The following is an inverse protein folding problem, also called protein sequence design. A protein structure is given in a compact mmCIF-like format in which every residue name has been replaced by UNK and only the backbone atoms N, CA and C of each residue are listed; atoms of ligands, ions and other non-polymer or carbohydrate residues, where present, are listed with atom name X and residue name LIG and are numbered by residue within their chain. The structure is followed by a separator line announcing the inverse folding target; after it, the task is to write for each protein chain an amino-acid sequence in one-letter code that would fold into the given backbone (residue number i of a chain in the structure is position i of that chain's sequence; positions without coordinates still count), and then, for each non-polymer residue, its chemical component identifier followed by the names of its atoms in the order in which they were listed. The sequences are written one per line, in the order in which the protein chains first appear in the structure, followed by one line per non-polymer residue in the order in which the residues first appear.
data_IF_325544567893
#
_entry.id   IF_325544567893
#
_cell.length_a   1.000
_cell.length_b   1.000
_cell.length_c   1.000
_cell.angle_alpha   90.00
_cell.angle_beta   90.00
_cell.angle_gamma   90.00
#
_symmetry.space_group_name_H-M   'P 1'
#
loop_
_entity.id
_entity.type
_entity.pdbx_description
1 polymer ?
#
# COMPACT_ATOMS: atom_id res chain seq x y z
N UNK A 1 -9.06 -10.28 18.78
CA UNK A 1 -8.11 -9.90 17.16
C UNK A 1 -7.52 -11.24 16.88
N UNK A 2 -7.95 -11.72 15.83
CA UNK A 2 -7.03 -12.87 15.27
C UNK A 2 -5.83 -12.52 14.15
N UNK A 3 -4.76 -13.06 14.28
CA UNK A 3 -3.59 -12.15 13.78
C UNK A 3 -3.76 -12.81 12.62
N UNK A 4 -3.78 -11.83 11.47
CA UNK A 4 -3.97 -12.60 10.32
C UNK A 4 -2.37 -12.35 10.01
N UNK A 5 -1.64 -13.78 9.75
CA UNK A 5 -0.27 -13.76 9.00
C UNK A 5 -0.18 -13.37 7.57
N UNK A 6 0.30 -12.23 7.40
CA UNK A 6 1.24 -11.89 6.17
C UNK A 6 2.51 -12.07 6.27
N UNK A 7 3.32 -12.44 5.40
CA UNK A 7 4.56 -12.40 4.60
C UNK A 7 5.17 -11.48 4.34
N UNK A 8 4.32 -10.17 3.19
CA UNK A 8 4.82 -8.88 3.14
C UNK A 8 3.96 -7.92 3.30
N UNK A 9 4.75 -7.04 2.93
CA UNK A 9 3.96 -5.38 2.81
C UNK A 9 4.55 -4.74 1.82
N UNK A 10 3.56 -4.36 0.94
CA UNK A 10 4.04 -2.83 -0.20
C UNK A 10 3.60 -1.36 0.38
N UNK A 11 4.46 -0.89 0.13
CA UNK A 11 4.80 0.75 0.51
C UNK A 11 4.25 1.48 -0.32
N UNK A 12 3.15 2.38 -0.71
CA UNK A 12 3.29 3.37 -1.56
C UNK A 12 3.23 4.59 -0.83
N UNK A 13 4.05 5.72 -0.96
CA UNK A 13 3.84 6.59 -0.71
C UNK A 13 4.24 7.89 -1.45
N UNK A 14 3.40 9.29 -1.32
CA UNK A 14 3.56 10.42 -1.45
C UNK A 14 3.55 11.58 -0.81
N UNK A 15 4.66 12.68 -1.32
CA UNK A 15 4.29 13.98 -0.31
C UNK A 15 4.30 15.05 -1.41
N UNK A 16 4.26 15.22 -3.18
CA UNK A 16 3.92 15.53 -4.13
C UNK A 16 2.53 15.80 -4.30
N UNK A 17 1.80 16.95 -4.79
CA UNK A 17 0.33 17.02 -4.74
C UNK A 17 0.36 16.17 -6.19
N UNK A 18 0.37 15.81 -7.10
CA UNK A 18 0.64 15.58 -8.24
C UNK A 18 0.76 13.97 -8.36
N UNK A 19 1.35 13.55 -7.30
CA UNK A 19 1.70 12.05 -6.81
C UNK A 19 1.06 11.52 -6.37
N UNK A 20 0.13 11.95 -5.48
CA UNK A 20 -0.63 11.61 -4.35
C UNK A 20 -2.39 10.81 -5.20
N UNK A 21 -2.29 12.40 -6.52
CA UNK A 21 -3.19 11.80 -7.17
C UNK A 21 -3.16 10.27 -8.15
N UNK A 22 -1.79 9.97 -8.19
CA UNK A 22 -1.40 8.98 -9.00
C UNK A 22 -1.34 7.82 -8.24
N UNK A 23 -1.52 8.04 -6.91
CA UNK A 23 -1.28 6.39 -5.75
C UNK A 23 -2.06 5.58 -5.70
N UNK A 24 -3.67 5.87 -6.19
CA UNK A 24 -4.30 4.67 -6.14
C UNK A 24 -4.08 4.01 -7.42
N UNK A 25 -3.67 4.86 -8.79
CA UNK A 25 -3.57 4.29 -10.20
C UNK A 25 -2.24 3.35 -9.81
N UNK A 26 -1.26 3.73 -8.87
CA UNK A 26 -0.17 2.87 -8.89
C UNK A 26 -0.57 1.67 -7.67
N UNK A 27 -0.94 1.68 -7.12
CA UNK A 27 -1.82 0.40 -6.29
C UNK A 27 -2.78 -0.35 -6.89
N UNK A 28 -3.42 0.18 -7.75
CA UNK A 28 -4.00 -0.69 -8.82
C UNK A 28 -3.80 -1.98 -9.49
N UNK A 29 -2.63 -0.89 -10.20
CA UNK A 29 -1.50 -1.89 -11.38
C UNK A 29 -1.01 -2.72 -10.57
N UNK A 30 -0.24 -2.49 -9.40
CA UNK A 30 0.71 -3.14 -8.22
C UNK A 30 -0.41 -4.64 -7.92
N UNK A 31 -1.42 -4.04 -7.77
CA UNK A 31 -2.46 -4.94 -7.76
C UNK A 31 -2.82 -5.97 -8.75
N UNK A 32 -3.21 -5.59 -9.66
CA UNK A 32 -3.11 -6.58 -10.78
C UNK A 32 -2.00 -7.03 -11.69
N UNK A 33 -0.85 -6.77 -11.53
CA UNK A 33 0.35 -7.41 -11.71
C UNK A 33 0.71 -8.75 -10.45
N UNK A 34 0.49 -9.04 -9.42
CA UNK A 34 0.01 -9.50 -8.60
C UNK A 34 -1.27 -10.39 -7.94
N UNK A 35 -1.55 -11.32 -9.14
CA UNK A 35 -3.31 -11.78 -8.92
C UNK A 35 -2.69 -13.22 -7.86
N UNK A 36 -2.07 -13.56 -7.73
CA UNK A 36 -1.58 -15.03 -6.68
C UNK A 36 -1.51 -14.22 -5.53
N UNK A 37 -1.50 -13.26 -5.24
CA UNK A 37 -1.05 -12.35 -3.42
C UNK A 37 -2.81 -12.41 -2.60
N UNK A 38 -2.58 -12.84 -1.95
CA UNK A 38 -4.18 -13.15 -0.75
C UNK A 38 -3.67 -11.62 -0.06
N UNK A 39 -4.58 -10.52 -0.36
CA UNK A 39 -4.17 -9.48 0.24
C UNK A 39 -5.10 -9.51 1.64
N UNK A 40 -4.67 -8.96 2.37
CA UNK A 40 -5.20 -8.56 3.99
C UNK A 40 -5.59 -8.11 4.24
N UNK A 41 -4.87 -6.79 4.02
CA UNK A 41 -5.48 -5.56 4.41
C UNK A 41 -4.97 -4.60 3.58
N UNK A 42 -5.80 -3.05 3.25
CA UNK A 42 -4.83 -2.00 2.56
C UNK A 42 -5.56 -0.33 3.76
N UNK A 43 -4.89 -0.16 4.32
CA UNK A 43 -4.96 0.73 5.44
C UNK A 43 -4.10 1.93 4.19
N UNK A 44 -4.65 2.80 4.73
CA UNK A 44 -4.11 4.89 4.21
C UNK A 44 -3.60 5.27 5.64
N UNK A 45 -2.25 5.81 5.80
CA UNK A 45 -2.05 6.58 6.43
C UNK A 45 -1.69 8.19 5.89
N UNK A 46 -2.36 8.86 7.10
CA UNK A 46 -1.77 10.48 6.28
C UNK A 46 -1.12 10.72 7.76
N UNK A 47 -0.24 12.08 7.06
CA UNK A 47 0.81 12.79 7.95
C UNK A 47 0.44 13.82 7.40
N UNK A 48 0.42 15.55 8.37
CA UNK A 48 0.66 16.57 7.68
C UNK A 48 1.21 17.33 8.60
N UNK A 49 2.37 18.19 8.57
CA UNK A 49 2.37 19.63 9.04
C UNK A 49 2.77 20.98 8.11
N UNK A 50 3.12 22.29 8.48
CA UNK A 50 3.02 23.53 7.78
C UNK A 50 3.14 23.41 6.48
N UNK A 51 4.49 22.55 6.16
CA UNK A 51 5.41 22.69 5.09
C UNK A 51 4.61 21.47 4.22
N UNK A 52 4.70 20.09 4.91
CA UNK A 52 4.48 19.02 4.38
C UNK A 52 2.87 18.06 4.30
N UNK A 53 2.48 17.47 3.29
CA UNK A 53 1.22 16.56 3.27
C UNK A 53 2.31 15.51 2.63
N UNK A 54 1.88 14.32 3.57
CA UNK A 54 2.40 13.24 2.81
C UNK A 54 1.12 11.89 3.33
N UNK A 55 1.03 11.11 1.96
CA UNK A 55 0.11 10.59 2.05
C UNK A 55 0.71 8.53 1.81
N UNK A 56 0.19 7.94 2.83
CA UNK A 56 0.92 6.75 2.03
C UNK A 56 0.03 4.91 2.32
N UNK A 57 0.00 4.37 1.18
CA UNK A 57 -0.79 3.29 0.94
C UNK A 57 -0.17 2.15 1.34
N UNK A 58 -0.76 1.48 2.72
CA UNK A 58 -0.20 0.24 2.80
C UNK A 58 -0.90 -1.27 2.64
N UNK A 59 -0.37 -1.87 1.71
CA UNK A 59 -1.12 -3.17 1.47
C UNK A 59 0.13 -4.52 2.13
N UNK A 60 -0.87 -5.43 3.00
CA UNK A 60 -0.62 -6.01 3.56
C UNK A 60 -1.04 -7.59 3.19
N UNK A 61 -0.33 -8.47 2.81
CA UNK A 61 -0.56 -9.36 1.60
C UNK A 61 0.59 -10.68 2.12
N UNK A 62 0.23 -11.80 1.85
CA UNK A 62 0.85 -13.37 1.77
C UNK A 62 1.05 -13.19 -0.05
N UNK A 63 2.37 -13.27 -0.12
CA UNK A 63 2.85 -14.83 -1.42
C UNK A 63 3.29 -15.73 -1.29
N UNK A 64 2.44 -16.94 -1.85
CA UNK A 64 2.50 -17.53 -1.82
C UNK A 64 3.91 -18.36 -1.96
N UNK A 65 4.51 -17.96 -2.95
CA UNK A 65 5.96 -18.12 -3.48
C UNK A 65 6.82 -17.85 -2.69
N UNK A 66 6.84 -16.80 -1.39
CA UNK A 66 8.11 -16.58 -0.64
C UNK A 66 8.41 -17.70 0.08
N UNK A 67 9.77 -17.76 -0.11
CA UNK A 67 10.66 -18.95 0.76
C UNK A 67 10.37 -18.49 2.63
#
# INVERSE_FOLDING_TARGET
MSVKQFNGVKVFSATMAQEREALGDKVTTWLERHPDFEIHEIETKQSSDEAFHCITILVFYTDPLAE
#
